data_IF_239471759523
#
_entry.id   IF_239471759523
#
_cell.length_a   1.000
_cell.length_b   1.000
_cell.length_c   1.000
_cell.angle_alpha   90.00
_cell.angle_beta   90.00
_cell.angle_gamma   90.00
#
_symmetry.space_group_name_H-M   'P 1'
#
loop_
_entity.id
_entity.type
_entity.pdbx_description
1 polymer ?
#
# COMPACT_ATOMS: atom_id res chain seq x y z
N UNK A 1 -8.90 -19.40 29.93
CA UNK A 1 -7.31 -18.63 30.16
C UNK A 1 -7.93 -16.65 30.17
N UNK A 2 -7.07 -16.07 31.47
CA UNK A 2 -6.92 -14.60 31.40
C UNK A 2 -6.18 -14.02 30.36
N UNK A 3 -6.58 -13.49 29.66
CA UNK A 3 -5.73 -12.43 29.04
C UNK A 3 -4.90 -11.26 29.68
N UNK A 4 -3.91 -11.22 30.00
CA UNK A 4 -3.07 -10.35 30.59
C UNK A 4 -3.09 -9.50 29.70
N UNK A 5 -3.23 -7.83 30.38
CA UNK A 5 -3.10 -7.11 28.94
C UNK A 5 -1.23 -6.82 28.99
N UNK A 6 -0.80 -6.59 27.77
CA UNK A 6 0.52 -6.08 27.68
C UNK A 6 1.12 -5.03 28.21
N UNK A 7 0.18 -4.36 28.64
CA UNK A 7 0.84 -3.03 29.98
C UNK A 7 0.49 -3.70 31.33
N UNK A 8 0.23 -4.76 31.27
CA UNK A 8 0.15 -5.56 32.74
C UNK A 8 1.64 -6.41 32.74
N UNK A 9 2.07 -6.59 31.67
CA UNK A 9 3.36 -7.24 31.71
C UNK A 9 4.78 -6.36 31.81
N UNK A 10 4.53 -5.24 31.10
CA UNK A 10 5.62 -4.49 31.20
C UNK A 10 5.95 -3.62 32.05
N UNK A 11 4.65 -2.96 32.98
CA UNK A 11 4.76 -2.96 34.45
C UNK A 11 5.61 -4.03 35.45
N UNK A 12 5.32 -5.65 35.12
CA UNK A 12 6.03 -6.05 36.16
C UNK A 12 7.14 -6.72 35.90
N UNK A 13 7.84 -6.54 34.28
CA UNK A 13 9.37 -6.15 33.95
C UNK A 13 10.28 -4.73 34.41
N UNK A 14 9.19 -4.15 34.75
CA UNK A 14 9.62 -2.51 35.44
C UNK A 14 9.55 -2.29 36.88
N UNK A 15 8.65 -3.08 37.42
CA UNK A 15 9.15 -2.52 38.74
C UNK A 15 9.72 -3.57 39.69
N UNK A 16 10.43 -3.88 39.03
CA UNK A 16 12.13 -4.34 39.91
C UNK A 16 11.66 -5.48 41.28
N UNK A 17 10.68 -6.52 40.86
CA UNK A 17 10.25 -7.75 41.67
C UNK A 17 11.77 -8.67 41.75
N UNK A 18 12.98 -8.35 41.32
CA UNK A 18 13.83 -9.96 41.29
C UNK A 18 15.33 -8.77 40.92
N UNK A 19 16.01 -8.76 42.26
CA UNK A 19 17.01 -8.15 42.53
C UNK A 19 18.37 -8.98 42.01
N UNK A 20 19.03 -8.39 40.93
CA UNK A 20 20.15 -8.84 40.46
C UNK A 20 21.28 -8.06 39.41
N UNK A 21 21.51 -7.36 40.04
CA UNK A 21 22.51 -5.99 39.18
C UNK A 21 23.06 -5.92 38.02
N UNK A 22 23.93 -6.61 37.31
CA UNK A 22 24.19 -6.40 36.09
C UNK A 22 23.66 -7.14 34.68
N UNK A 23 22.57 -8.19 34.80
CA UNK A 23 22.18 -8.76 33.90
C UNK A 23 20.78 -8.80 33.72
N UNK A 24 19.77 -7.92 34.67
CA UNK A 24 18.62 -7.17 34.33
C UNK A 24 18.33 -6.24 33.44
N UNK A 25 19.10 -5.29 33.71
CA UNK A 25 19.15 -4.16 32.14
C UNK A 25 19.60 -5.04 30.73
N UNK A 26 20.51 -5.62 30.58
CA UNK A 26 20.71 -6.47 29.13
C UNK A 26 19.18 -7.28 29.06
N UNK A 27 18.83 -8.16 30.19
CA UNK A 27 17.72 -8.92 29.58
C UNK A 27 16.26 -8.14 29.36
N UNK A 28 16.11 -7.02 30.33
CA UNK A 28 14.84 -6.13 30.00
C UNK A 28 15.32 -5.31 28.64
N UNK A 29 16.26 -4.86 28.14
CA UNK A 29 16.92 -4.49 26.52
C UNK A 29 16.79 -5.65 25.60
N UNK A 30 16.80 -6.56 25.81
CA UNK A 30 16.02 -8.26 24.98
C UNK A 30 14.67 -8.04 24.84
N UNK A 31 14.41 -7.95 26.09
CA UNK A 31 12.54 -8.18 25.93
C UNK A 31 12.13 -7.12 25.62
N UNK A 32 12.51 -5.96 25.33
CA UNK A 32 11.82 -4.65 24.78
C UNK A 32 12.19 -5.03 23.04
N UNK A 33 13.42 -5.19 23.01
CA UNK A 33 13.78 -4.95 21.69
C UNK A 33 12.91 -6.48 21.12
N UNK A 34 12.33 -7.62 21.50
CA UNK A 34 11.93 -8.04 21.18
C UNK A 34 10.09 -8.50 21.02
N UNK A 35 9.85 -7.37 21.35
CA UNK A 35 8.47 -6.78 21.53
C UNK A 35 8.55 -5.58 20.24
N UNK A 36 9.09 -4.57 20.08
CA UNK A 36 9.54 -3.93 19.11
C UNK A 36 9.40 -4.57 17.60
N UNK A 37 10.26 -5.47 17.52
CA UNK A 37 10.61 -6.59 16.54
C UNK A 37 9.05 -7.28 15.66
N UNK A 38 8.55 -7.62 16.99
CA UNK A 38 7.26 -8.42 16.86
C UNK A 38 6.19 -7.32 16.30
N UNK A 39 6.17 -6.32 17.25
CA UNK A 39 4.98 -5.51 16.32
C UNK A 39 5.74 -4.68 14.82
N UNK A 40 6.59 -4.65 14.90
CA UNK A 40 7.12 -3.99 13.18
C UNK A 40 7.31 -5.33 12.47
N UNK A 41 6.90 -6.55 12.74
CA UNK A 41 6.43 -7.92 11.89
C UNK A 41 4.75 -7.67 11.50
N UNK A 42 4.10 -7.67 13.18
CA UNK A 42 2.81 -7.22 12.55
C UNK A 42 2.49 -6.31 11.77
N UNK A 43 2.99 -5.23 11.65
CA UNK A 43 2.95 -3.88 10.84
C UNK A 43 3.24 -4.05 9.38
N UNK A 44 4.18 -5.29 9.27
CA UNK A 44 4.70 -5.35 8.04
C UNK A 44 3.35 -6.13 7.19
N UNK A 45 2.88 -7.55 8.04
CA UNK A 45 1.88 -8.36 7.81
C UNK A 45 0.90 -7.61 6.75
N UNK A 46 0.20 -6.14 7.83
CA UNK A 46 -0.64 -5.55 7.33
C UNK A 46 -0.45 -4.94 6.18
N UNK A 47 1.03 -4.28 6.15
CA UNK A 47 0.96 -3.76 4.97
C UNK A 47 1.42 -4.47 3.72
N UNK A 48 1.77 -5.79 3.56
CA UNK A 48 1.66 -6.92 2.53
C UNK A 48 0.46 -6.96 2.16
N UNK A 49 -0.57 -6.68 3.10
CA UNK A 49 -1.78 -7.20 2.62
C UNK A 49 -2.28 -5.90 2.09
N UNK A 50 -2.23 -5.04 2.56
CA UNK A 50 -2.30 -3.61 1.63
C UNK A 50 -2.07 -3.59 0.22
N UNK A 51 -0.56 -3.86 0.29
CA UNK A 51 -0.07 -4.10 -0.97
C UNK A 51 -0.48 -5.00 -2.09
N UNK A 52 -0.72 -5.92 -1.90
CA UNK A 52 -1.87 -6.99 -2.59
C UNK A 52 -3.11 -6.41 -3.13
N UNK A 53 -3.79 -6.11 -1.98
CA UNK A 53 -5.13 -5.53 -2.60
C UNK A 53 -5.10 -4.27 -3.53
N UNK A 54 -4.19 -3.41 -3.27
CA UNK A 54 -3.60 -2.34 -4.34
C UNK A 54 -3.10 -2.65 -5.59
N UNK A 55 -2.23 -3.63 -5.84
CA UNK A 55 -1.82 -4.59 -7.04
C UNK A 55 -3.17 -4.85 -7.51
N UNK A 56 -3.86 -5.77 -7.05
CA UNK A 56 -5.40 -6.06 -7.68
C UNK A 56 -6.11 -4.83 -8.28
N UNK A 57 -6.50 -3.86 -7.64
CA UNK A 57 -6.57 -2.48 -8.00
C UNK A 57 -6.20 -2.06 -8.94
N UNK A 58 -4.97 -1.59 -9.04
CA UNK A 58 -4.07 -1.56 -10.14
C UNK A 58 -4.34 -2.05 -11.61
N UNK A 59 -4.46 -3.48 -11.36
CA UNK A 59 -4.75 -4.12 -12.50
C UNK A 59 -5.98 -4.03 -12.79
N UNK A 60 -7.03 -4.21 -11.97
CA UNK A 60 -8.78 -3.58 -12.78
C UNK A 60 -8.52 -2.00 -13.38
N UNK A 61 -7.62 -1.24 -12.69
CA UNK A 61 -7.78 -0.15 -13.66
C UNK A 61 -7.01 0.06 -14.80
N UNK A 62 -5.95 -0.47 -15.17
CA UNK A 62 -5.31 -0.54 -16.62
C UNK A 62 -6.09 -1.07 -17.27
N UNK A 63 -6.76 -2.50 -16.79
CA UNK A 63 -7.91 -3.07 -17.92
C UNK A 63 -8.63 -1.61 -18.12
N UNK A 64 -9.66 -1.33 -17.04
CA UNK A 64 -10.36 -0.34 -17.72
C UNK A 64 -10.13 0.55 -18.61
N UNK A 65 -8.64 1.15 -18.08
CA UNK A 65 -8.10 1.88 -19.08
C UNK A 65 -7.77 1.31 -20.64
N UNK A 66 -7.69 0.57 -20.98
CA UNK A 66 -7.02 -0.46 -21.85
C UNK A 66 -8.74 -0.09 -22.77
N UNK A 67 -9.93 -0.61 -21.91
CA UNK A 67 -11.21 -0.43 -22.75
C UNK A 67 -11.63 0.73 -23.48
N UNK A 68 -11.59 1.56 -22.62
CA UNK A 68 -11.85 3.43 -22.59
C UNK A 68 -10.90 3.75 -23.71
N UNK A 69 -9.35 2.98 -23.62
CA UNK A 69 -8.27 3.48 -25.28
C UNK A 69 -9.68 2.88 -26.53
N UNK A 70 -9.44 1.52 -26.70
CA UNK A 70 -10.26 0.67 -27.20
C UNK A 70 -11.81 1.65 -27.64
N UNK A 71 -12.46 1.86 -26.58
CA UNK A 71 -14.13 2.55 -26.91
C UNK A 71 -13.26 4.16 -27.66
N UNK A 72 -12.75 4.47 -27.60
CA UNK A 72 -12.27 5.81 -27.91
C UNK A 72 -11.52 5.87 -29.73
N UNK A 73 -10.89 4.68 -29.96
CA UNK A 73 -10.61 4.57 -31.08
C UNK A 73 -11.62 4.14 -32.22
N UNK A 74 -12.81 3.40 -31.59
CA UNK A 74 -13.90 3.12 -32.50
C UNK A 74 -15.09 4.21 -32.34
N UNK A 75 -15.25 5.49 -31.39
CA UNK A 75 -15.66 6.82 -31.79
C UNK A 75 -15.04 7.12 -32.73
N UNK A 76 -13.55 7.44 -32.85
CA UNK A 76 -13.07 8.35 -33.61
C UNK A 76 -13.25 7.98 -35.37
N UNK A 77 -13.16 6.69 -35.07
CA UNK A 77 -13.35 5.61 -36.59
C UNK A 77 -14.78 6.30 -37.06
N UNK A 78 -15.94 6.20 -36.06
CA UNK A 78 -17.28 6.45 -36.01
C UNK A 78 -17.53 8.03 -36.62
N UNK A 79 -16.62 8.96 -35.90
CA UNK A 79 -16.93 10.22 -35.97
C UNK A 79 -15.98 10.49 -37.56
N UNK A 80 -15.12 9.95 -37.94
CA UNK A 80 -14.85 10.26 -39.48
C UNK A 80 -15.65 9.74 -39.96
N UNK A 81 -16.14 8.68 -40.16
CA UNK A 81 -17.20 8.07 -40.87
C UNK A 81 -18.51 9.14 -41.64
N UNK A 82 -18.77 9.95 -40.29
CA UNK A 82 -19.81 10.22 -40.33
C UNK A 82 -19.62 12.02 -40.51
N UNK A 83 -18.40 12.28 -41.02
CA UNK A 83 -17.92 13.53 -41.37
C UNK A 83 -17.58 13.29 -43.02
N UNK A 84 -17.45 12.08 -43.42
CA UNK A 84 -17.21 11.87 -44.82
C UNK A 84 -18.76 11.45 -45.67
N UNK A 85 -19.86 11.25 -44.59
CA UNK A 85 -20.61 11.00 -45.43
C UNK A 85 -21.56 12.25 -45.26
N UNK A 86 -21.22 13.63 -44.25
CA UNK A 86 -22.21 14.44 -44.39
C UNK A 86 -22.88 14.97 -43.27
N UNK A 87 -22.63 13.73 -41.98
CA UNK A 87 -23.72 13.73 -40.70
C UNK A 87 -23.27 14.58 -39.92
N UNK A 88 -23.09 16.06 -40.17
CA UNK A 88 -22.62 16.78 -39.17
C UNK A 88 -23.47 16.85 -37.77
N UNK A 89 -24.48 16.73 -37.68
CA UNK A 89 -24.98 16.50 -36.27
C UNK A 89 -25.22 14.62 -35.47
N UNK A 90 -24.24 14.42 -36.93
CA UNK A 90 -23.80 13.18 -35.90
C UNK A 90 -22.67 13.03 -35.38
N UNK A 91 -22.23 13.58 -36.43
CA UNK A 91 -20.23 14.07 -35.53
C UNK A 91 -20.46 14.61 -34.54
N UNK A 92 -21.23 15.76 -34.53
CA UNK A 92 -21.12 16.43 -32.98
C UNK A 92 -21.64 15.54 -31.77
N UNK A 93 -22.26 14.79 -31.80
CA UNK A 93 -22.82 14.12 -31.05
C UNK A 93 -21.69 12.97 -30.61
N UNK A 94 -20.91 12.56 -31.55
CA UNK A 94 -19.74 11.75 -31.48
C UNK A 94 -19.09 12.50 -30.74
N UNK A 95 -18.37 13.70 -30.76
CA UNK A 95 -17.43 14.74 -30.55
C UNK A 95 -17.73 14.98 -28.47
N UNK A 96 -18.97 15.12 -28.76
CA UNK A 96 -19.22 15.12 -27.27
C UNK A 96 -18.92 13.97 -26.36
N UNK A 97 -19.32 12.29 -26.80
CA UNK A 97 -19.00 11.44 -26.14
C UNK A 97 -17.29 10.98 -26.18
N UNK A 98 -16.91 11.31 -27.38
CA UNK A 98 -15.15 11.29 -27.39
C UNK A 98 -14.77 12.53 -26.00
N UNK A 99 -15.18 13.57 -26.03
CA UNK A 99 -14.83 14.28 -25.11
C UNK A 99 -15.09 13.92 -23.26
N UNK A 100 -16.10 13.16 -23.34
CA UNK A 100 -16.50 12.51 -21.75
C UNK A 100 -15.75 11.57 -21.89
N UNK A 101 -15.41 10.41 -22.97
CA UNK A 101 -14.55 9.03 -22.72
C UNK A 101 -13.40 9.77 -22.70
N UNK A 102 -12.49 11.06 -23.45
CA UNK A 102 -10.89 11.44 -22.69
C UNK A 102 -11.07 12.18 -21.50
N UNK A 103 -12.33 12.36 -20.88
CA UNK A 103 -12.02 12.65 -19.37
C UNK A 103 -12.30 11.48 -18.24
N UNK A 104 -12.71 10.25 -18.78
CA UNK A 104 -12.70 9.23 -18.03
C UNK A 104 -11.54 8.88 -18.07
N UNK A 105 -10.79 8.35 -19.28
CA UNK A 105 -9.46 7.84 -19.67
C UNK A 105 -7.80 8.93 -18.52
N UNK A 106 -8.87 9.82 -18.29
CA UNK A 106 -7.92 11.36 -17.48
C UNK A 106 -8.11 11.03 -16.06
N UNK A 107 -9.12 10.48 -15.77
CA UNK A 107 -9.47 10.57 -14.07
C UNK A 107 -8.76 8.80 -14.11
N UNK A 108 -8.96 7.68 -14.79
CA UNK A 108 -8.47 6.23 -14.44
C UNK A 108 -7.30 6.36 -14.29
N UNK A 109 -6.14 7.38 -15.64
CA UNK A 109 -5.01 7.68 -15.57
C UNK A 109 -4.18 8.13 -14.07
N UNK A 110 -5.20 9.47 -13.59
CA UNK A 110 -4.70 9.95 -12.23
C UNK A 110 -5.21 8.74 -11.33
N UNK A 111 -5.85 8.01 -11.53
CA UNK A 111 -6.58 7.40 -10.04
C UNK A 111 -5.29 5.89 -10.05
N UNK A 112 -4.52 5.52 -11.26
CA UNK A 112 -3.24 4.54 -11.50
C UNK A 112 -2.47 5.35 -10.85
N UNK A 113 -2.06 6.48 -11.04
CA UNK A 113 -0.93 7.15 -10.25
C UNK A 113 -0.87 7.55 -8.54
N UNK A 114 -2.38 7.19 -8.24
CA UNK A 114 -2.41 7.49 -7.09
C UNK A 114 -2.18 6.60 -6.27
N UNK A 115 -3.03 5.37 -7.06
CA UNK A 115 -2.25 4.37 -6.44
C UNK A 115 -1.19 3.78 -6.64
N UNK A 116 -0.34 3.65 -7.06
CA UNK A 116 1.05 3.80 -7.63
C UNK A 116 2.06 4.47 -6.52
N UNK A 117 1.29 5.72 -5.89
CA UNK A 117 2.08 5.84 -5.56
C UNK A 117 2.08 5.59 -3.78
N UNK A 118 0.85 5.12 -3.57
CA UNK A 118 0.28 4.64 -2.24
C UNK A 118 0.64 3.19 -2.12
N UNK A 119 1.13 2.57 -3.10
CA UNK A 119 2.13 0.96 -2.56
C UNK A 119 3.26 1.42 -2.69
N UNK A 120 3.80 2.13 -3.62
CA UNK A 120 5.69 2.82 -3.29
C UNK A 120 5.93 3.35 -1.63
N UNK A 121 4.64 3.89 -1.49
CA UNK A 121 5.06 4.28 -0.21
C UNK A 121 4.61 3.20 0.90
N UNK A 122 3.75 2.38 0.91
CA UNK A 122 4.05 1.32 1.75
C UNK A 122 5.08 0.05 1.58
N UNK A 123 5.54 0.13 0.19
CA UNK A 123 6.62 -1.09 -0.22
C UNK A 123 8.03 -0.03 0.23
N UNK A 124 8.22 1.13 0.96
CA UNK A 124 9.14 1.93 1.24
C UNK A 124 9.03 1.83 3.17
N UNK A 125 7.69 1.36 4.08
CA UNK A 125 7.81 0.89 5.03
C UNK A 125 7.93 -0.01 5.34
N UNK A 126 7.30 -1.13 4.89
CA UNK A 126 8.13 -2.58 4.47
C UNK A 126 9.66 -2.52 4.66
N UNK A 127 10.06 -2.05 3.67
CA UNK A 127 11.29 -1.89 3.67
C UNK A 127 12.53 -1.43 4.74
N UNK A 128 11.52 -0.12 5.62
CA UNK A 128 12.37 0.42 6.96
C UNK A 128 11.76 -0.86 8.02
N UNK A 129 10.51 -0.98 8.08
CA UNK A 129 10.89 -1.91 8.89
C UNK A 129 11.79 -3.50 9.31
N UNK A 130 11.52 -3.68 7.81
CA UNK A 130 12.83 -4.73 8.06
C UNK A 130 14.21 -4.86 8.50
N UNK A 131 14.89 -3.24 7.59
CA UNK A 131 15.67 -2.59 8.51
C UNK A 131 16.21 -2.80 10.08
N UNK A 132 15.17 -2.04 10.46
CA UNK A 132 14.93 -2.07 11.79
C UNK A 132 14.99 -3.60 12.50
N UNK A 133 13.98 -4.48 12.07
CA UNK A 133 14.19 -6.03 12.66
C UNK A 133 15.73 -6.09 12.49
N UNK A 134 16.15 -6.03 11.54
CA UNK A 134 17.78 -6.62 11.58
C UNK A 134 18.53 -5.84 12.32
N UNK A 135 18.79 -4.59 12.78
CA UNK A 135 19.48 -3.56 13.48
C UNK A 135 18.84 -4.49 14.71
N UNK A 136 17.76 -4.86 15.14
CA UNK A 136 17.11 -4.82 16.57
C UNK A 136 17.41 -6.55 16.73
N UNK A 137 17.43 -7.00 15.90
CA UNK A 137 18.17 -8.71 15.73
C UNK A 137 19.66 -8.79 16.08
N UNK A 138 20.57 -7.95 15.44
CA UNK A 138 21.64 -7.26 15.66
C UNK A 138 22.41 -7.06 17.02
N UNK A 139 21.60 -6.58 17.79
CA UNK A 139 21.62 -5.55 18.77
C UNK A 139 21.43 -6.62 19.70
N UNK A 140 20.64 -7.74 19.56
CA UNK A 140 20.04 -8.81 20.42
C UNK A 140 21.44 -9.58 20.65
N UNK A 141 21.67 -10.23 19.59
CA UNK A 141 22.76 -10.70 19.26
C UNK A 141 24.34 -10.61 19.78
N UNK A 142 24.47 -9.40 19.83
CA UNK A 142 25.73 -8.44 20.34
C UNK A 142 25.88 -8.96 21.86
N UNK A 143 24.30 -8.47 22.91
CA UNK A 143 24.16 -8.70 24.19
C UNK A 143 24.16 -10.04 24.68
N UNK A 144 23.95 -11.09 24.06
CA UNK A 144 24.15 -13.12 24.36
C UNK A 144 25.18 -13.54 24.16
#
# INVERSE_FOLDING_TARGET
>A
MKKISLMAVTALITTGAFAGDGNIAARAGIALNRMEIRQQREQNYDLEEDIRDQQQQLFDLIKEQSDIKSDLQALNMKRQEAFTTGHSSRAARLDKKIAWEAVLLKANRDHVRECLAAEKSDMHLVNHNSARIEEEQAAIRQLN
#
